data_IF_926592877761
#
_entry.id   IF_926592877761
#
_cell.length_a   1.000
_cell.length_b   1.000
_cell.length_c   1.000
_cell.angle_alpha   90.00
_cell.angle_beta   90.00
_cell.angle_gamma   90.00
#
_symmetry.space_group_name_H-M   'P 1'
#
loop_
_entity.id
_entity.type
_entity.pdbx_description
1 polymer ?
#
# COMPACT_ATOMS: atom_id res chain seq x y z
N UNK A 1 3.91 -32.31 0.62
CA UNK A 1 2.21 -32.12 0.13
C UNK A 1 1.88 -32.02 -1.18
N UNK A 2 1.37 -32.84 -2.05
CA UNK A 2 0.88 -32.70 -3.20
C UNK A 2 -0.38 -32.13 -3.56
N UNK A 3 -0.53 -30.85 -4.10
CA UNK A 3 -1.95 -30.41 -4.27
C UNK A 3 -2.42 -31.56 -5.46
N UNK A 4 -4.10 -31.72 -5.26
CA UNK A 4 -4.66 -33.12 -5.79
C UNK A 4 -5.02 -31.71 -7.36
N UNK A 5 -5.31 -32.70 -8.66
CA UNK A 5 -4.88 -32.03 -9.73
C UNK A 5 -6.43 -31.00 -9.90
N UNK A 6 -7.89 -31.25 -9.11
CA UNK A 6 -9.32 -30.73 -8.64
C UNK A 6 -8.39 -29.17 -8.13
N UNK A 7 -7.88 -29.36 -6.83
CA UNK A 7 -7.20 -28.03 -6.13
C UNK A 7 -6.38 -26.97 -7.37
N UNK A 8 -5.46 -27.55 -7.93
CA UNK A 8 -4.74 -26.84 -9.14
C UNK A 8 -5.85 -25.96 -10.32
N UNK A 9 -6.96 -26.45 -10.46
CA UNK A 9 -7.61 -26.61 -11.53
C UNK A 9 -8.80 -25.74 -11.52
N UNK A 10 -9.63 -25.91 -9.54
CA UNK A 10 -10.27 -24.69 -8.86
C UNK A 10 -9.27 -23.06 -9.14
N UNK A 11 -8.25 -23.04 -8.49
CA UNK A 11 -7.13 -22.09 -8.23
C UNK A 11 -7.11 -21.19 -9.87
N UNK A 12 -6.93 -22.11 -10.69
CA UNK A 12 -6.66 -22.04 -12.04
C UNK A 12 -7.64 -21.06 -13.08
N UNK A 13 -9.09 -21.68 -12.76
CA UNK A 13 -10.30 -21.15 -12.89
C UNK A 13 -10.52 -19.68 -12.51
N UNK A 14 -10.10 -19.65 -11.17
CA UNK A 14 -10.60 -18.62 -10.69
C UNK A 14 -9.75 -17.22 -11.14
N UNK A 15 -8.41 -17.75 -11.48
CA UNK A 15 -7.60 -16.51 -11.86
C UNK A 15 -7.53 -16.16 -13.27
N UNK A 16 -8.55 -17.08 -14.25
CA UNK A 16 -8.98 -16.96 -15.83
C UNK A 16 -10.32 -15.80 -15.54
N UNK A 17 -10.80 -16.23 -14.42
CA UNK A 17 -12.30 -15.70 -14.62
C UNK A 17 -12.42 -14.12 -14.41
N UNK A 18 -11.13 -13.15 -13.66
CA UNK A 18 -11.02 -12.03 -13.33
C UNK A 18 -10.41 -10.77 -14.57
N UNK A 19 -11.37 -9.66 -15.04
CA UNK A 19 -10.78 -8.99 -15.65
C UNK A 19 -9.78 -8.16 -14.64
N UNK A 20 -8.20 -7.77 -15.19
CA UNK A 20 -7.81 -7.00 -14.34
C UNK A 20 -7.82 -5.66 -14.53
N UNK A 21 -8.27 -5.08 -13.16
CA UNK A 21 -8.65 -3.62 -12.66
C UNK A 21 -7.48 -2.53 -13.09
N UNK A 22 -7.65 -1.65 -13.97
CA UNK A 22 -6.94 -0.22 -14.14
C UNK A 22 -6.79 0.80 -13.45
N UNK A 23 -5.96 1.86 -13.79
CA UNK A 23 -6.06 2.99 -12.79
C UNK A 23 -7.55 3.23 -12.97
N UNK A 24 -8.02 3.76 -14.10
CA UNK A 24 -9.20 4.45 -14.85
C UNK A 24 -10.70 3.70 -14.05
N UNK A 25 -10.37 2.69 -13.62
CA UNK A 25 -11.25 1.61 -13.24
C UNK A 25 -11.26 1.91 -11.79
N UNK A 26 -10.14 2.59 -11.02
CA UNK A 26 -10.64 3.15 -9.98
C UNK A 26 -11.26 3.98 -9.43
N UNK A 27 -10.91 5.06 -10.82
CA UNK A 27 -11.47 6.27 -10.87
C UNK A 27 -13.12 6.09 -11.31
N UNK A 28 -13.34 5.41 -11.91
CA UNK A 28 -14.85 5.10 -12.30
C UNK A 28 -15.74 4.37 -10.96
N UNK A 29 -14.55 4.08 -10.48
CA UNK A 29 -15.66 3.59 -8.57
C UNK A 29 -15.33 4.29 -7.85
N UNK A 30 -14.77 5.52 -7.86
CA UNK A 30 -14.93 7.31 -7.25
C UNK A 30 -15.91 7.62 -8.18
N UNK A 31 -16.08 7.34 -8.99
CA UNK A 31 -17.38 8.38 -10.25
C UNK A 31 -19.11 7.89 -9.32
N UNK A 32 -18.91 6.48 -9.38
CA UNK A 32 -20.06 6.01 -9.12
C UNK A 32 -20.18 5.90 -7.46
N UNK A 33 -19.57 6.35 -6.76
CA UNK A 33 -19.21 6.25 -4.91
C UNK A 33 -19.18 4.59 -5.00
N UNK A 34 -18.86 3.54 -5.71
CA UNK A 34 -18.00 2.79 -5.17
C UNK A 34 -16.68 2.88 -4.39
N UNK A 35 -16.36 1.95 -3.08
CA UNK A 35 -15.60 2.17 -2.40
C UNK A 35 -14.00 1.33 -2.55
N UNK A 36 -12.99 1.88 -2.76
CA UNK A 36 -11.93 1.37 -3.19
C UNK A 36 -11.41 0.31 -1.81
N UNK A 37 -11.11 -0.88 -2.30
CA UNK A 37 -10.13 -1.54 -1.09
C UNK A 37 -8.79 -1.83 -1.82
N UNK A 38 -7.82 -1.79 -0.44
CA UNK A 38 -6.67 -1.23 -1.01
C UNK A 38 -5.63 -2.17 0.12
N UNK A 39 -5.28 -3.00 0.19
CA UNK A 39 -4.25 -3.61 0.95
C UNK A 39 -2.52 -3.50 0.76
N UNK A 40 -1.78 -3.18 1.56
CA UNK A 40 0.00 -3.42 1.75
C UNK A 40 0.46 -4.34 1.96
N UNK A 41 0.92 -5.28 1.04
CA UNK A 41 1.04 -6.94 0.88
C UNK A 41 2.89 -6.90 0.36
N UNK A 42 3.99 -7.61 0.90
CA UNK A 42 5.28 -7.46 0.60
C UNK A 42 5.68 -9.06 -0.19
N UNK A 43 4.94 -10.31 -0.29
CA UNK A 43 5.05 -11.26 -0.65
C UNK A 43 3.54 -11.93 -1.38
N UNK A 44 4.13 -13.05 -2.46
CA UNK A 44 3.25 -14.01 -2.85
C UNK A 44 2.42 -14.28 -2.34
N UNK A 45 1.98 -15.07 -0.75
CA UNK A 45 1.64 -15.63 0.00
C UNK A 45 -0.11 -14.52 0.30
N UNK A 46 0.49 -13.20 0.40
CA UNK A 46 -0.52 -12.08 1.13
C UNK A 46 -0.98 -11.63 -0.03
N UNK A 47 -0.27 -11.45 -1.24
CA UNK A 47 -1.39 -11.00 -2.48
C UNK A 47 -2.41 -12.29 -3.00
N UNK A 48 -2.01 -13.29 -3.17
CA UNK A 48 -2.91 -14.28 -3.41
C UNK A 48 -3.89 -14.44 -2.19
N UNK A 49 -3.91 -14.04 -1.22
CA UNK A 49 -5.35 -14.12 -0.44
C UNK A 49 -5.71 -12.60 -0.66
N UNK A 50 -5.46 -11.47 -0.30
CA UNK A 50 -5.86 -10.65 -0.92
C UNK A 50 -6.65 -10.19 -2.52
N UNK A 51 -6.17 -10.63 -3.41
CA UNK A 51 -6.22 -10.94 -4.71
C UNK A 51 -7.96 -12.09 -4.53
N UNK A 52 -7.83 -13.29 -4.00
CA UNK A 52 -8.67 -13.79 -3.54
C UNK A 52 -10.27 -13.34 -2.81
N UNK A 53 -9.65 -12.35 -1.90
CA UNK A 53 -10.51 -11.29 -0.71
C UNK A 53 -11.46 -10.40 -1.75
N UNK A 54 -10.46 -10.48 -2.85
CA UNK A 54 -11.65 -9.01 -4.08
C UNK A 54 -10.76 -8.13 -4.14
N UNK A 55 -9.66 -7.32 -3.33
CA UNK A 55 -9.09 -6.06 -3.29
C UNK A 55 -8.77 -5.70 -4.90
N UNK A 56 -9.16 -4.20 -5.09
CA UNK A 56 -9.03 -3.71 -6.11
C UNK A 56 -7.34 -3.00 -5.80
N UNK A 57 -6.70 -2.52 -5.15
CA UNK A 57 -5.43 -2.03 -5.09
C UNK A 57 -4.47 -2.66 -4.34
N UNK A 58 -3.51 -2.81 -4.62
CA UNK A 58 -2.46 -3.72 -3.93
C UNK A 58 -1.25 -2.25 -3.91
N UNK A 59 -1.07 -2.60 -2.79
CA UNK A 59 0.33 -0.96 -2.70
C UNK A 59 1.41 -2.13 -2.10
N UNK A 60 2.85 -2.08 -2.29
CA UNK A 60 4.06 -2.29 -1.92
C UNK A 60 4.53 -1.25 -0.89
N UNK A 61 4.67 -1.37 0.18
CA UNK A 61 4.79 -0.50 0.77
C UNK A 61 6.32 -0.28 1.12
N UNK A 62 7.03 1.38 1.74
CA UNK A 62 8.40 1.13 2.35
C UNK A 62 8.45 0.53 3.74
N UNK A 63 7.29 0.41 4.26
CA UNK A 63 7.33 -0.08 5.59
C UNK A 63 8.03 -1.23 5.64
N UNK A 64 7.89 -2.20 4.42
CA UNK A 64 8.50 -3.39 4.68
C UNK A 64 10.41 -3.94 5.20
N UNK A 65 10.64 -2.60 5.21
CA UNK A 65 11.95 -1.88 5.66
C UNK A 65 12.44 -2.26 7.46
N UNK A 66 11.51 -1.40 8.02
CA UNK A 66 11.00 -1.67 9.70
C UNK A 66 10.50 -2.89 9.90
N UNK A 67 8.79 -3.27 9.32
CA UNK A 67 8.43 -4.39 9.73
C UNK A 67 9.42 -5.95 9.77
N UNK A 68 9.72 -6.15 8.32
CA UNK A 68 9.89 -7.32 8.00
C UNK A 68 11.09 -7.28 8.03
N UNK A 69 11.96 -6.69 7.53
CA UNK A 69 13.53 -6.82 7.28
C UNK A 69 14.11 -5.94 8.47
N UNK A 70 13.70 -5.45 9.76
CA UNK A 70 14.26 -4.94 10.91
C UNK A 70 14.95 -3.98 10.38
N UNK A 71 15.01 -3.21 9.96
CA UNK A 71 16.03 -2.32 9.33
C UNK A 71 15.40 -0.41 10.63
N UNK A 72 16.60 0.37 10.92
CA UNK A 72 16.13 1.10 11.90
C UNK A 72 15.80 2.60 11.07
N UNK A 73 16.46 2.42 9.88
CA UNK A 73 16.05 3.33 9.25
C UNK A 73 15.71 3.05 7.44
N UNK A 74 14.62 4.33 7.22
CA UNK A 74 14.60 4.08 5.78
C UNK A 74 15.62 4.21 5.08
N UNK A 75 16.44 5.30 4.83
CA UNK A 75 17.54 5.45 4.29
C UNK A 75 18.41 4.21 3.98
N UNK A 76 18.00 2.66 4.99
CA UNK A 76 18.92 1.75 4.68
C UNK A 76 18.31 0.63 3.51
N UNK A 77 16.75 1.01 3.06
CA UNK A 77 16.39 0.35 2.38
C UNK A 77 16.37 1.32 0.70
N UNK A 78 17.27 0.43 0.19
CA UNK A 78 17.11 0.58 -1.01
C UNK A 78 16.18 0.49 -2.43
N UNK A 79 16.03 0.99 -3.23
CA UNK A 79 15.18 0.77 -4.57
C UNK A 79 15.23 -0.88 -5.48
N UNK A 80 17.02 -1.25 -5.31
CA UNK A 80 16.86 -2.55 -5.82
C UNK A 80 16.39 -3.64 -4.80
N UNK A 81 16.47 -3.38 -3.09
CA UNK A 81 15.14 -4.09 -1.98
C UNK A 81 13.94 -3.96 -2.65
N UNK A 82 13.02 -2.60 -2.79
CA UNK A 82 12.21 -2.09 -3.45
C UNK A 82 11.52 -3.08 -4.72
N UNK A 83 12.53 -2.88 -5.26
CA UNK A 83 12.21 -3.92 -6.92
C UNK A 83 11.85 -5.07 -6.71
N UNK A 84 12.53 -5.84 -5.88
CA UNK A 84 12.39 -7.12 -5.48
C UNK A 84 11.15 -7.78 -4.84
N UNK A 85 10.62 -6.81 -4.21
CA UNK A 85 9.39 -7.12 -3.36
C UNK A 85 8.05 -6.83 -4.54
N UNK A 86 8.39 -5.92 -5.31
CA UNK A 86 7.38 -5.08 -5.99
C UNK A 86 7.31 -6.38 -7.35
N UNK A 87 8.20 -6.74 -7.84
CA UNK A 87 8.64 -7.96 -8.90
C UNK A 87 7.89 -9.11 -7.66
N UNK A 88 7.97 -9.47 -6.56
CA UNK A 88 7.02 -10.81 -6.09
C UNK A 88 5.56 -10.47 -6.11
N UNK A 89 5.20 -9.01 -6.09
CA UNK A 89 3.48 -8.90 -5.71
C UNK A 89 3.37 -8.46 -7.20
N UNK A 90 3.58 -8.03 -7.98
CA UNK A 90 3.08 -7.77 -9.64
C UNK A 90 3.18 -9.06 -10.18
N UNK A 91 4.05 -10.09 -9.93
CA UNK A 91 3.81 -11.21 -10.56
C UNK A 91 2.85 -12.14 -10.24
N UNK A 92 2.20 -11.95 -9.67
CA UNK A 92 0.58 -12.56 -8.90
C UNK A 92 -0.61 -12.14 -8.63
N UNK A 93 -0.18 -10.58 -8.95
CA UNK A 93 -1.63 -9.83 -9.12
C UNK A 93 -2.09 -9.78 -10.57
N UNK A 94 -3.27 -10.23 -10.25
CA UNK A 94 -3.87 -10.89 -11.33
C UNK A 94 -5.39 -9.62 -11.66
N UNK A 95 -5.81 -9.48 -10.64
CA UNK A 95 -7.07 -8.66 -10.74
C UNK A 95 -7.00 -7.37 -10.40
N UNK A 96 -6.08 -6.95 -9.52
CA UNK A 96 -5.83 -5.86 -8.99
C UNK A 96 -4.58 -4.70 -9.17
N UNK A 97 -5.15 -3.24 -9.65
CA UNK A 97 -4.14 -2.50 -9.59
C UNK A 97 -2.90 -2.61 -8.56
N UNK A 98 -1.29 -1.79 -9.21
CA UNK A 98 -0.61 -2.64 -8.34
C UNK A 98 0.25 -1.51 -8.35
N UNK A 99 0.46 -1.03 -6.89
CA UNK A 99 1.12 0.30 -6.44
C UNK A 99 2.50 0.20 -5.98
N UNK A 100 4.08 0.29 -6.49
CA UNK A 100 4.72 0.17 -5.76
C UNK A 100 5.06 1.85 -5.40
N UNK A 101 6.32 1.58 -3.36
CA UNK A 101 5.96 3.12 -3.36
C UNK A 101 7.63 3.30 -4.02
N UNK A 102 8.10 4.89 -4.07
CA UNK A 102 9.25 5.01 -4.14
C UNK A 102 9.87 5.36 -2.88
N UNK A 103 11.14 4.42 -2.85
CA UNK A 103 11.97 4.43 -1.21
C UNK A 103 12.78 6.08 -0.89
N UNK A 104 11.78 5.98 0.28
CA UNK A 104 12.64 7.40 0.55
C UNK A 104 14.19 7.72 0.68
N UNK A 105 15.08 7.04 0.57
CA UNK A 105 16.12 7.53 0.19
C UNK A 105 16.17 7.74 -0.99
N UNK A 106 15.62 7.30 -1.97
CA UNK A 106 15.52 7.77 -3.83
C UNK A 106 15.10 9.07 -3.17
N UNK A 107 13.79 9.69 -3.12
CA UNK A 107 13.48 11.20 -2.88
C UNK A 107 14.18 12.02 -2.35
N UNK A 108 15.26 11.38 -1.10
CA UNK A 108 16.24 12.46 -0.85
C UNK A 108 17.26 12.21 -1.44
N UNK A 109 17.55 11.90 -2.38
CA UNK A 109 18.42 12.00 -3.82
C UNK A 109 17.93 12.95 -4.85
N UNK A 110 16.92 13.12 -5.10
CA UNK A 110 16.77 14.42 -5.30
C UNK A 110 15.60 14.53 -7.04
N UNK A 111 14.89 15.09 -7.50
CA UNK A 111 14.06 14.64 -8.83
C UNK A 111 14.83 13.81 -10.08
N UNK A 112 16.02 14.01 -10.28
CA UNK A 112 16.22 13.32 -11.29
C UNK A 112 16.61 11.61 -10.47
N UNK A 113 17.15 11.12 -9.60
CA UNK A 113 16.90 9.92 -9.27
C UNK A 113 15.91 9.47 -8.95
N UNK A 114 14.64 10.21 -8.37
CA UNK A 114 13.08 10.08 -8.56
C UNK A 114 12.31 9.41 -9.95
N UNK A 115 13.19 10.35 -10.80
CA UNK A 115 12.61 10.10 -12.21
C UNK A 115 13.52 8.63 -12.77
N UNK A 116 14.61 8.34 -12.75
CA UNK A 116 15.66 7.18 -12.97
C UNK A 116 14.71 5.98 -12.40
N UNK A 117 14.87 6.00 -11.08
CA UNK A 117 13.97 5.01 -9.74
C UNK A 117 12.18 4.82 -10.69
N UNK A 118 11.50 5.70 -11.18
CA UNK A 118 10.19 5.59 -11.57
C UNK A 118 10.21 4.59 -12.80
N UNK A 119 11.81 4.90 -13.79
CA UNK A 119 11.59 4.31 -14.96
C UNK A 119 12.21 2.63 -14.43
N UNK A 120 12.35 2.50 -13.66
CA UNK A 120 13.02 1.09 -13.43
C UNK A 120 11.70 0.58 -12.49
N UNK A 121 10.80 1.15 -11.61
CA UNK A 121 10.15 0.54 -10.88
C UNK A 121 9.22 0.19 -12.19
N UNK A 122 8.73 1.26 -13.52
CA UNK A 122 7.78 0.67 -14.43
C UNK A 122 8.10 -0.89 -15.41
N UNK A 123 9.46 -0.39 -15.69
CA UNK A 123 10.02 -1.66 -16.53
C UNK A 123 10.24 -2.89 -15.71
N UNK A 124 10.45 -3.05 -14.60
CA UNK A 124 11.12 -4.08 -14.06
C UNK A 124 10.00 -4.99 -12.68
N UNK A 125 9.02 -4.48 -12.39
CA UNK A 125 7.75 -4.77 -11.49
C UNK A 125 6.89 -4.78 -12.30
N UNK A 126 6.61 -4.14 -13.03
CA UNK A 126 5.14 -4.58 -14.09
C UNK A 126 3.97 -3.70 -13.00
N UNK A 127 4.76 -3.03 -12.25
CA UNK A 127 3.27 -1.88 -11.30
C UNK A 127 2.93 -1.40 -12.35
N UNK A 128 1.55 -0.49 -11.93
CA UNK A 128 0.74 0.31 -12.52
C UNK A 128 0.95 1.73 -12.56
N UNK A 129 1.19 1.83 -11.12
CA UNK A 129 1.80 3.41 -10.79
C UNK A 129 3.13 3.30 -9.79
N UNK A 130 3.49 4.52 -9.14
CA UNK A 130 4.11 4.60 -8.40
C UNK A 130 3.53 5.71 -7.34
N UNK A 131 3.79 5.19 -5.50
CA UNK A 131 3.42 6.32 -4.96
C UNK A 131 4.78 6.96 -4.58
N UNK A 132 4.65 8.39 -4.38
CA UNK A 132 5.88 9.58 -3.27
C UNK A 132 5.44 9.86 -2.10
N UNK A 133 6.00 9.57 -0.61
CA UNK A 133 5.56 10.06 -0.06
C UNK A 133 6.03 11.92 0.04
N UNK A 134 5.69 12.85 0.26
CA UNK A 134 5.75 14.12 0.67
C UNK A 134 5.52 14.60 1.88
N UNK A 135 4.61 14.01 2.62
CA UNK A 135 4.06 14.43 3.91
C UNK A 135 5.02 15.75 4.59
N UNK A 136 4.72 16.13 5.01
CA UNK A 136 5.42 17.48 5.79
C UNK A 136 6.77 17.97 5.32
N UNK A 137 6.60 17.55 3.72
CA UNK A 137 7.88 18.14 3.14
C UNK A 137 7.25 18.40 1.76
N UNK A 138 5.92 18.58 1.64
CA UNK A 138 5.06 19.18 0.18
C UNK A 138 6.04 20.26 -0.61
N UNK A 139 6.49 21.07 -0.16
CA UNK A 139 7.20 22.27 -1.02
C UNK A 139 8.63 21.77 -1.57
N UNK A 140 9.28 21.15 -0.91
CA UNK A 140 10.49 20.17 -1.29
C UNK A 140 10.66 18.90 -1.80
N UNK A 141 9.55 18.39 -1.71
CA UNK A 141 9.12 16.54 -2.54
C UNK A 141 8.18 16.93 -3.29
N UNK A 142 7.61 18.78 -3.68
CA UNK A 142 6.57 18.11 -4.86
C UNK A 142 7.43 17.77 -6.41
N UNK A 143 8.72 18.53 -6.54
CA UNK A 143 9.34 18.44 -7.79
C UNK A 143 9.68 16.73 -8.05
N UNK A 144 9.68 15.81 -6.99
CA UNK A 144 9.47 14.60 -7.03
C UNK A 144 8.51 14.02 -7.61
N UNK A 145 7.61 14.72 -7.69
CA UNK A 145 6.19 13.83 -8.05
C UNK A 145 5.78 14.25 -9.66
N UNK A 146 6.47 15.66 -10.02
CA UNK A 146 6.64 16.35 -11.03
C UNK A 146 7.66 15.42 -11.82
N UNK A 147 8.79 14.58 -11.45
CA UNK A 147 9.78 14.03 -11.71
C UNK A 147 9.22 13.01 -12.58
N UNK A 148 8.42 12.32 -11.78
CA UNK A 148 7.17 10.94 -11.92
C UNK A 148 6.32 11.19 -13.39
N UNK A 149 5.53 11.95 -12.61
CA UNK A 149 4.50 12.36 -14.15
C UNK A 149 5.55 12.88 -15.33
N UNK A 150 6.55 13.70 -15.39
CA UNK A 150 6.99 13.61 -16.83
C UNK A 150 7.55 12.74 -17.39
N UNK A 151 8.34 11.24 -16.67
CA UNK A 151 7.68 9.92 -17.12
C UNK A 151 6.95 9.18 -17.88
N UNK A 152 5.92 9.92 -17.45
CA UNK A 152 4.69 9.02 -18.05
C UNK A 152 4.47 7.74 -17.39
N UNK A 153 4.90 7.81 -15.87
CA UNK A 153 4.26 6.63 -15.23
C UNK A 153 3.35 7.52 -14.18
N UNK A 154 2.19 6.91 -13.94
CA UNK A 154 1.39 7.05 -12.89
C UNK A 154 1.59 7.13 -11.71
N UNK A 155 1.36 8.52 -10.75
CA UNK A 155 1.60 8.53 -9.82
C UNK A 155 0.73 8.79 -8.81
N UNK A 156 0.79 8.34 -7.46
CA UNK A 156 -0.17 8.43 -6.19
C UNK A 156 0.95 8.87 -5.07
N UNK A 157 0.45 10.51 -5.11
CA UNK A 157 1.14 11.06 -3.65
C UNK A 157 0.85 10.73 -2.45
N UNK A 158 1.38 10.49 -0.89
CA UNK A 158 1.02 10.73 0.10
C UNK A 158 1.54 12.08 0.64
N UNK A 159 -0.09 12.13 0.61
CA UNK A 159 -0.49 13.63 1.71
C UNK A 159 -0.80 13.72 3.51
N UNK A 160 -0.26 14.93 4.41
CA UNK A 160 -1.06 14.82 5.19
C UNK A 160 0.35 14.86 6.20
N UNK A 161 0.30 13.92 7.52
CA UNK A 161 1.03 14.20 8.60
C UNK A 161 1.61 12.94 8.95
N UNK A 162 3.00 12.99 9.35
CA UNK A 162 3.81 12.00 10.02
C UNK A 162 2.94 10.83 10.82
N UNK A 163 2.68 11.70 11.99
CA UNK A 163 2.14 11.41 12.84
C UNK A 163 0.89 11.53 13.40
N UNK A 164 -0.69 11.28 13.80
CA UNK A 164 -1.48 11.45 14.05
C UNK A 164 -1.59 12.01 15.48
N UNK A 165 -2.18 13.56 15.46
CA UNK A 165 -2.26 14.60 16.72
C UNK A 165 -3.73 15.01 16.94
N UNK A 166 -4.61 15.03 17.90
CA UNK A 166 -6.34 15.38 17.49
C UNK A 166 -5.74 17.00 17.32
N UNK A 167 -4.94 17.54 16.84
CA UNK A 167 -5.07 18.68 16.22
C UNK A 167 -4.70 18.85 15.04
N UNK A 168 -4.45 17.65 14.26
CA UNK A 168 -4.93 17.99 13.04
C UNK A 168 -6.36 17.67 12.46
N UNK A 169 -6.62 18.46 12.73
CA UNK A 169 -8.29 18.97 12.31
C UNK A 169 -8.33 20.38 12.36
N UNK A 170 -7.54 21.43 12.34
CA UNK A 170 -7.44 22.46 12.33
C UNK A 170 -7.95 23.15 10.74
N UNK A 171 -8.42 24.30 10.89
CA UNK A 171 -8.94 25.42 9.69
C UNK A 171 -7.49 25.19 8.99
N UNK A 172 -6.55 25.42 9.68
CA UNK A 172 -4.97 25.73 9.20
C UNK A 172 -4.60 24.58 8.52
N UNK A 173 -5.03 22.92 9.29
CA UNK A 173 -4.34 21.63 8.61
C UNK A 173 -5.62 21.49 6.86
N UNK A 174 -6.20 21.60 7.43
CA UNK A 174 -7.45 21.71 5.86
C UNK A 174 -6.64 22.63 5.09
N UNK A 175 -6.59 23.71 5.16
CA UNK A 175 -6.04 24.66 4.06
C UNK A 175 -4.97 24.50 3.35
N UNK A 176 -3.92 23.60 4.39
CA UNK A 176 -3.09 23.15 4.03
C UNK A 176 -2.90 21.61 2.78
N UNK A 177 -3.68 20.94 3.76
CA UNK A 177 -3.47 19.50 2.97
C UNK A 177 -4.84 19.72 1.83
N UNK A 178 -5.54 20.64 1.81
CA UNK A 178 -6.24 20.99 0.19
C UNK A 178 -5.67 21.89 -0.56
N UNK A 179 -4.52 22.63 -0.05
CA UNK A 179 -3.38 23.25 -0.85
C UNK A 179 -2.73 22.12 -1.94
N UNK A 180 -2.43 21.52 -0.96
CA UNK A 180 -1.40 20.11 -1.36
C UNK A 180 -2.25 19.21 -2.37
N UNK A 181 -3.39 18.56 -2.29
CA UNK A 181 -4.37 17.46 -2.98
C UNK A 181 -4.29 18.68 -3.84
N UNK A 182 -4.61 19.85 -4.08
CA UNK A 182 -5.04 20.34 -5.39
C UNK A 182 -3.86 20.42 -6.49
N UNK A 183 -2.83 20.82 -5.76
CA UNK A 183 -1.57 20.99 -6.34
C UNK A 183 -1.05 19.76 -7.06
N UNK A 184 -1.03 18.69 -6.56
CA UNK A 184 -0.82 16.99 -7.13
C UNK A 184 -1.63 16.57 -8.10
N UNK A 185 -3.05 16.95 -7.67
CA UNK A 185 -3.97 16.81 -9.20
C UNK A 185 -4.14 17.47 -10.08
N UNK A 186 -3.84 18.77 -9.83
CA UNK A 186 -3.87 19.59 -11.41
C UNK A 186 -2.08 19.40 -11.88
N UNK A 187 -1.30 18.61 -11.55
CA UNK A 187 -0.09 18.84 -11.82
C UNK A 187 -0.32 16.74 -12.71
N UNK A 188 -1.41 16.29 -12.19
CA UNK A 188 -1.91 14.88 -12.94
C UNK A 188 -1.58 13.56 -12.23
N UNK A 189 -1.40 13.94 -10.76
CA UNK A 189 -1.48 12.49 -9.89
C UNK A 189 -2.99 11.53 -10.17
N UNK A 190 -2.69 10.51 -9.94
CA UNK A 190 -4.12 9.77 -10.41
C UNK A 190 -5.10 9.22 -9.14
N UNK A 191 -4.42 9.30 -7.75
CA UNK A 191 -4.95 9.14 -6.66
C UNK A 191 -3.86 9.85 -5.82
N UNK A 192 -4.19 9.98 -4.71
CA UNK A 192 -4.04 10.24 -3.29
C UNK A 192 -4.06 9.82 -2.00
N UNK A 193 -3.32 9.74 -1.42
CA UNK A 193 -2.97 8.41 0.03
C UNK A 193 -3.14 9.78 0.94
N UNK A 194 -4.00 10.23 1.66
CA UNK A 194 -4.08 11.13 2.33
C UNK A 194 -4.03 10.63 4.25
N UNK A 195 -3.15 10.93 4.83
CA UNK A 195 -2.46 10.35 5.81
C UNK A 195 -2.98 11.20 7.14
N UNK A 196 -3.26 10.72 8.27
CA UNK A 196 -2.96 11.05 9.66
C UNK A 196 -3.48 12.58 9.84
N UNK A 197 -4.95 12.55 9.07
CA UNK A 197 -5.87 13.94 9.41
C UNK A 197 -6.98 13.14 9.83
N UNK A 198 -7.61 14.37 9.94
CA UNK A 198 -9.09 14.13 10.81
C UNK A 198 -10.08 13.86 10.13
N UNK A 199 -11.20 13.22 9.96
CA UNK A 199 -12.50 12.70 9.42
C UNK A 199 -13.48 13.40 8.35
N UNK A 200 -13.04 14.63 9.47
CA UNK A 200 -13.95 15.80 8.37
C UNK A 200 -13.56 16.38 7.37
N UNK A 201 -11.96 16.60 7.91
CA UNK A 201 -10.83 17.06 6.28
C UNK A 201 -10.63 15.63 5.55
N UNK A 202 -10.46 14.88 5.70
CA UNK A 202 -10.63 13.26 4.62
C UNK A 202 -12.06 13.65 4.10
N UNK A 203 -13.22 13.86 4.37
CA UNK A 203 -14.61 14.16 4.57
C UNK A 203 -14.51 14.96 3.17
N UNK A 204 -14.10 16.37 3.32
CA UNK A 204 -14.22 17.35 2.66
C UNK A 204 -13.10 17.31 1.64
N UNK A 205 -12.38 16.55 1.49
CA UNK A 205 -10.95 16.41 0.54
C UNK A 205 -11.29 15.74 -0.34
N UNK A 206 -11.79 14.14 -0.03
CA UNK A 206 -12.51 13.62 -0.82
C UNK A 206 -13.74 13.74 -1.87
N UNK A 207 -15.02 14.98 -1.65
CA UNK A 207 -15.19 15.64 -1.69
C UNK A 207 -15.34 16.51 -3.01
N UNK A 208 -13.68 17.14 -2.53
CA UNK A 208 -13.88 18.15 -3.46
C UNK A 208 -12.55 17.81 -4.61
N UNK A 209 -11.82 17.39 -4.22
CA UNK A 209 -10.87 16.62 -5.06
C UNK A 209 -11.55 15.63 -5.88
N UNK A 210 -11.04 15.33 -7.54
CA UNK A 210 -11.17 14.50 -8.78
C UNK A 210 -10.89 13.34 -8.54
N UNK A 211 -9.93 13.51 -8.15
CA UNK A 211 -9.14 11.76 -8.60
C UNK A 211 -9.45 10.92 -7.00
N UNK A 212 -9.39 9.64 -7.21
CA UNK A 212 -9.78 8.76 -6.10
C UNK A 212 -8.95 9.32 -4.36
N UNK A 213 -9.07 9.51 -3.21
CA UNK A 213 -8.61 9.83 -2.27
C UNK A 213 -8.65 8.94 -1.51
N UNK A 214 -7.72 7.67 -0.82
CA UNK A 214 -7.93 6.73 0.18
C UNK A 214 -6.94 7.28 1.17
N UNK A 215 -6.56 6.22 2.22
CA UNK A 215 -5.83 6.43 2.97
C UNK A 215 -6.59 5.09 4.32
N UNK A 216 -5.12 5.43 5.29
CA UNK A 216 -5.12 3.76 6.44
C UNK A 216 -6.22 4.27 7.75
N UNK A 217 -6.91 5.57 7.55
CA UNK A 217 -7.34 6.06 8.61
C UNK A 217 -8.70 6.72 8.28
N UNK A 218 -8.77 6.32 6.94
CA UNK A 218 -10.32 7.22 6.14
C UNK A 218 -11.72 6.42 7.34
N UNK A 219 -12.78 7.62 6.79
CA UNK A 219 -13.94 6.93 7.79
C UNK A 219 -14.95 6.77 6.05
N UNK A 220 -15.87 6.37 6.02
CA UNK A 220 -16.81 5.83 4.86
C UNK A 220 -16.95 6.99 3.73
N UNK A 221 -16.46 8.27 4.55
CA UNK A 221 -16.98 9.26 3.52
C UNK A 221 -15.70 9.58 2.44
N UNK A 222 -14.66 8.80 2.87
CA UNK A 222 -13.54 8.89 1.88
C UNK A 222 -13.85 7.66 0.38
N UNK A 223 -13.34 7.80 -0.51
CA UNK A 223 -13.36 6.86 -1.48
C UNK A 223 -12.86 5.40 -1.29
N UNK A 224 -11.90 4.99 -0.72
CA UNK A 224 -11.89 3.63 -0.04
C UNK A 224 -11.20 3.88 1.10
N UNK A 225 -10.17 2.97 1.71
CA UNK A 225 -9.51 2.47 2.64
C UNK A 225 -8.49 1.09 1.94
N UNK A 226 -7.05 1.89 2.69
CA UNK A 226 -5.94 0.73 2.81
C UNK A 226 -5.68 0.00 4.28
N UNK A 227 -5.39 -1.02 4.04
CA UNK A 227 -5.53 -1.52 5.09
C UNK A 227 -3.56 -2.47 4.87
N UNK A 228 -2.75 -2.05 6.35
CA UNK A 228 -1.58 -2.47 5.85
C UNK A 228 -1.72 -4.99 6.52
N UNK A 229 -1.70 -5.14 5.91
CA UNK A 229 -1.86 -6.21 6.16
C UNK A 229 -1.20 -7.33 7.23
N UNK A 230 -0.35 -6.87 7.65
CA UNK A 230 0.31 -7.41 9.49
C UNK A 230 -0.51 -6.79 10.23
N UNK A 231 -0.95 -5.43 10.07
CA UNK A 231 -1.65 -4.61 11.39
C UNK A 231 -2.83 -5.59 11.61
N UNK A 232 -3.65 -5.41 10.17
CA UNK A 232 -4.96 -6.02 10.12
C UNK A 232 -5.05 -7.28 10.37
N UNK A 233 -4.16 -8.27 10.08
CA UNK A 233 -4.22 -9.75 10.45
C UNK A 233 -3.40 -10.38 11.80
N UNK A 234 -2.58 -9.24 12.82
CA UNK A 234 -2.23 -9.69 13.65
C UNK A 234 -1.09 -10.43 13.56
N UNK A 235 -0.55 -10.60 12.21
CA UNK A 235 1.09 -11.27 12.05
C UNK A 235 1.77 -10.17 12.62
N UNK A 236 2.13 -10.62 13.91
CA UNK A 236 3.39 -9.41 14.78
C UNK A 236 3.97 -9.88 15.74
N UNK A 237 5.03 -10.39 16.05
CA UNK A 237 5.23 -10.97 17.20
C UNK A 237 4.76 -10.48 18.60
N UNK A 238 4.79 -9.45 18.81
CA UNK A 238 3.69 -8.44 19.93
C UNK A 238 2.50 -8.93 19.64
N UNK A 239 1.56 -9.79 18.91
CA UNK A 239 0.30 -9.95 18.87
C UNK A 239 -0.11 -11.48 19.53
N UNK A 240 0.89 -12.05 19.88
CA UNK A 240 1.16 -13.58 20.48
C UNK A 240 0.31 -13.45 21.80
N UNK A 241 0.40 -12.78 22.53
CA UNK A 241 -0.01 -12.54 23.83
C UNK A 241 -1.09 -11.59 24.08
N UNK A 242 -1.86 -11.31 23.02
CA UNK A 242 -3.04 -10.30 22.82
C UNK A 242 -4.21 -11.04 23.23
N UNK A 243 -5.28 -10.80 24.05
CA UNK A 243 -6.10 -11.14 24.56
C UNK A 243 -7.76 -10.43 24.21
N UNK A 244 -7.40 -9.36 23.77
CA UNK A 244 -8.48 -8.43 23.23
C UNK A 244 -9.73 -8.45 22.61
N UNK A 245 -9.28 -9.66 21.65
CA UNK A 245 -10.47 -10.37 20.90
C UNK A 245 -10.08 -9.62 19.28
N UNK A 246 -8.91 -8.73 19.32
CA UNK A 246 -8.33 -8.27 17.87
C UNK A 246 -7.74 -9.91 16.88
N UNK A 247 -8.28 -9.46 15.66
CA UNK A 247 -7.31 -11.03 14.70
C UNK A 247 -5.58 -10.92 15.55
N UNK A 248 -5.24 -12.15 15.58
CA UNK A 248 -3.61 -12.63 15.74
C UNK A 248 -3.43 -13.85 15.03
N UNK A 249 -2.80 -13.52 13.66
CA UNK A 249 -2.63 -14.82 12.78
C UNK A 249 -1.23 -14.90 13.83
N UNK A 250 0.16 -14.19 14.43
CA UNK A 250 0.90 -14.69 15.06
C UNK A 250 0.41 -15.43 15.99
N UNK A 251 -0.40 -15.34 16.98
CA UNK A 251 -0.97 -16.38 18.03
C UNK A 251 -1.20 -17.85 17.14
N UNK A 252 -1.72 -17.96 16.56
CA UNK A 252 -2.11 -19.08 15.68
C UNK A 252 -0.90 -19.92 15.23
N UNK A 253 0.26 -18.63 14.68
CA UNK A 253 1.66 -19.55 13.73
C UNK A 253 1.97 -20.24 15.13
N UNK A 254 2.35 -19.48 16.50
CA UNK A 254 2.99 -19.78 17.68
C UNK A 254 2.51 -20.75 18.19
N UNK A 255 1.23 -20.74 18.35
CA UNK A 255 0.87 -22.43 18.61
C UNK A 255 1.06 -23.26 17.37
N UNK A 256 0.58 -23.83 16.71
CA UNK A 256 1.51 -25.17 15.79
C UNK A 256 3.30 -24.70 15.58
N UNK A 257 3.77 -23.53 15.62
CA UNK A 257 5.06 -24.04 15.54
C UNK A 257 5.69 -24.76 17.17
N UNK A 258 4.67 -24.19 18.34
CA UNK A 258 5.21 -24.33 19.68
C UNK A 258 5.27 -25.96 20.02
N UNK A 259 4.02 -26.83 18.46
CA UNK A 259 3.40 -28.13 19.05
C UNK A 259 4.65 -28.86 18.32
N UNK A 260 4.95 -28.14 16.71
CA UNK A 260 5.88 -28.76 16.37
C UNK A 260 7.69 -28.76 16.95
N UNK A 261 7.77 -27.94 17.81
CA UNK A 261 8.91 -27.51 18.71
C UNK A 261 8.90 -29.18 19.25
N UNK A 262 7.80 -29.17 20.61
CA UNK A 262 7.78 -29.88 21.27
C UNK A 262 7.85 -31.43 20.89
N UNK A 263 7.49 -31.85 19.92
CA UNK A 263 7.10 -33.01 18.97
C UNK A 263 8.60 -33.32 18.54
N UNK A 264 9.38 -32.55 17.99
CA UNK A 264 10.54 -32.93 17.70
C UNK A 264 11.49 -33.15 19.16
N UNK A 265 11.63 -32.10 20.17
CA UNK A 265 12.51 -32.50 20.97
C UNK A 265 11.92 -33.69 21.91
N UNK A 266 10.57 -34.13 21.78
CA UNK A 266 10.57 -35.95 22.48
C UNK A 266 10.34 -36.63 21.44
N UNK A 267 10.82 -36.69 20.05
CA UNK A 267 10.86 -37.83 19.11
C UNK A 267 9.67 -38.53 18.80
N UNK A 268 8.52 -37.35 18.63
CA UNK A 268 7.06 -38.35 18.70
C UNK A 268 6.57 -37.43 17.41
N UNK A 269 7.24 -36.52 16.22
CA UNK A 269 6.60 -36.42 15.06
C UNK A 269 6.53 -37.17 14.23
#
# INVERSE_FOLDING_TARGET
MKWSALECASIRAWEEELSRLTINDLQLMKNKGEKIAAGVCYDVQMTKIWERAGVDLLSVGDSVSRTFLGMEDDSEFSLDAMLLFGKAVARVAHRAVVNVDMPTVTCNAGPKAVEEAAKRIKSETLADMTKVDIRTQEEELFDDVLAVIGTGFPVYPQIGFDVWEPSHGSTKDFDHVMKWCNAVQDAGAVMIDLTNVSHEIYSAVANAIKVPVIGGQSGPEADGRIYVSYLLTGYRSDSIDKNDGTPSAAKYIYEIASDAVSKIHSGTW
#
